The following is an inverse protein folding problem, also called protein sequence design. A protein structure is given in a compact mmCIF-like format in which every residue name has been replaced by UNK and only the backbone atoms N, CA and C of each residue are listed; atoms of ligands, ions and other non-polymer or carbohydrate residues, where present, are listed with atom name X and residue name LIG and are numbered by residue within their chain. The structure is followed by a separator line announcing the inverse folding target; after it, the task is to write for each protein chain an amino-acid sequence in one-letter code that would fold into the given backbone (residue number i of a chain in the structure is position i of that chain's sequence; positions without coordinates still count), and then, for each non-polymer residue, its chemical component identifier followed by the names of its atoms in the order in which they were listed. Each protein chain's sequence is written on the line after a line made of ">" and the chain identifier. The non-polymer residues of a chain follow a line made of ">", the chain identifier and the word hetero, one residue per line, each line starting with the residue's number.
data_IF_677093522218
#
_entry.id   IF_677093522218
#
_cell.length_a   1.000
_cell.length_b   1.000
_cell.length_c   1.000
_cell.angle_alpha   90.00
_cell.angle_beta   90.00
_cell.angle_gamma   90.00
#
_symmetry.space_group_name_H-M   'P 1'
#
loop_
_entity.id
_entity.type
_entity.pdbx_description
1 polymer ?
#
# COMPACT_ATOMS: atom_id res chain seq x y z
N UNK A 1 10.06 1.55 -9.54
CA UNK A 1 11.73 1.25 -9.19
C UNK A 1 11.62 0.38 -8.02
N UNK A 2 11.88 0.96 -6.82
CA UNK A 2 12.00 0.85 -5.56
C UNK A 2 11.22 -0.76 -5.19
N UNK A 3 10.03 -1.13 -4.99
CA UNK A 3 8.49 -1.20 -4.89
C UNK A 3 9.04 -2.98 -5.57
N UNK A 4 9.11 -2.27 -6.92
CA UNK A 4 9.03 -3.66 -7.22
C UNK A 4 10.86 -4.18 -7.52
N UNK A 5 11.98 -3.86 -7.07
CA UNK A 5 13.29 -4.32 -6.44
C UNK A 5 13.10 -5.52 -5.11
N UNK A 6 12.23 -4.82 -4.51
CA UNK A 6 11.96 -5.25 -2.91
C UNK A 6 10.44 -6.41 -3.23
N UNK A 7 10.24 -6.64 -4.18
CA UNK A 7 9.45 -7.51 -4.83
C UNK A 7 7.73 -7.68 -4.25
N UNK A 8 7.88 -5.93 -4.15
CA UNK A 8 6.10 -5.83 -3.91
C UNK A 8 5.41 -6.00 -4.97
N UNK A 9 5.68 -4.99 -5.57
CA UNK A 9 5.20 -5.41 -7.14
C UNK A 9 6.31 -5.68 -8.29
N UNK A 10 5.80 -6.87 -8.62
CA UNK A 10 5.82 -7.68 -9.80
C UNK A 10 5.45 -7.76 -11.23
N UNK A 11 4.79 -8.60 -11.80
CA UNK A 11 3.85 -8.29 -12.73
C UNK A 11 3.11 -7.75 -12.60
N UNK A 12 2.25 -7.78 -11.54
CA UNK A 12 0.96 -6.79 -10.79
C UNK A 12 1.49 -6.28 -9.68
N UNK A 13 0.28 -4.92 -9.69
CA UNK A 13 0.43 -4.38 -8.39
C UNK A 13 0.48 -2.77 -9.09
N UNK A 14 0.46 -1.93 -8.42
CA UNK A 14 0.22 -0.12 -9.05
C UNK A 14 0.51 0.62 -7.90
N UNK A 15 0.78 2.14 -8.26
CA UNK A 15 0.91 2.92 -7.25
C UNK A 15 0.09 4.10 -8.12
N UNK A 16 -0.59 4.99 -7.59
CA UNK A 16 -0.95 6.13 -7.45
C UNK A 16 -0.76 7.26 -6.72
N UNK A 17 -0.71 8.84 -7.71
CA UNK A 17 -0.41 9.91 -6.26
C UNK A 17 -1.68 10.93 -7.22
N UNK A 18 -2.77 11.66 -5.78
CA UNK A 18 -3.27 12.78 -6.23
C UNK A 18 -2.37 13.97 -6.77
N UNK A 19 -3.07 14.32 -8.18
CA UNK A 19 -2.26 15.82 -8.62
C UNK A 19 -3.27 17.05 -8.08
N UNK A 20 -4.28 16.88 -7.95
CA UNK A 20 -5.88 17.82 -7.97
C UNK A 20 -7.13 17.11 -7.37
N UNK A 21 -7.42 17.52 -6.55
CA UNK A 21 -9.10 17.06 -5.60
C UNK A 21 -9.88 16.44 -6.64
N UNK A 22 -9.83 16.79 -8.13
CA UNK A 22 -10.39 15.50 -8.84
C UNK A 22 -9.87 15.18 -9.78
N UNK A 23 -8.30 14.93 -10.01
CA UNK A 23 -7.54 13.72 -10.61
C UNK A 23 -6.13 13.35 -9.62
N UNK A 24 -5.86 12.52 -10.18
CA UNK A 24 -4.48 11.17 -10.04
C UNK A 24 -4.39 10.66 -10.86
N UNK A 25 -2.44 10.59 -11.22
CA UNK A 25 -1.80 9.91 -11.16
C UNK A 25 -2.07 8.27 -11.27
N UNK A 26 -1.34 7.39 -12.17
CA UNK A 26 -1.65 5.77 -11.99
C UNK A 26 -0.41 5.49 -13.05
N UNK A 27 0.53 4.61 -12.44
CA UNK A 27 1.26 3.71 -13.44
C UNK A 27 0.36 2.60 -14.35
N UNK A 28 0.67 3.06 -16.04
CA UNK A 28 -0.24 2.15 -16.74
C UNK A 28 -0.12 0.69 -16.90
N UNK A 29 -0.90 0.01 -17.20
CA UNK A 29 -1.08 -1.73 -17.12
C UNK A 29 0.49 -2.29 -17.53
N UNK A 30 1.31 -2.97 -16.76
CA UNK A 30 1.91 -3.44 -17.47
C UNK A 30 3.09 -2.98 -17.57
N UNK A 31 3.69 -2.01 -16.47
CA UNK A 31 5.11 -1.52 -15.89
C UNK A 31 5.98 -2.53 -15.15
N UNK A 32 7.38 -2.85 -15.84
CA UNK A 32 8.16 -3.33 -15.16
C UNK A 32 9.05 -2.40 -14.23
N UNK A 33 10.12 -2.77 -13.82
CA UNK A 33 11.06 -2.01 -12.71
C UNK A 33 11.18 -0.42 -13.20
N UNK A 34 11.27 -0.57 -14.41
CA UNK A 34 11.78 1.31 -15.05
C UNK A 34 10.90 2.12 -15.49
N UNK A 35 10.10 2.28 -14.91
CA UNK A 35 9.13 3.34 -15.09
C UNK A 35 9.27 4.73 -15.15
N UNK A 36 8.89 5.26 -16.39
CA UNK A 36 9.21 6.27 -16.45
C UNK A 36 7.59 7.28 -16.46
N UNK A 37 8.17 8.93 -16.74
CA UNK A 37 7.07 9.37 -16.83
C UNK A 37 6.42 9.09 -17.80
N UNK A 38 6.28 8.98 -18.80
CA UNK A 38 5.23 8.94 -20.24
C UNK A 38 4.60 7.30 -19.83
N UNK A 39 5.13 6.74 -18.74
CA UNK A 39 4.31 5.69 -18.37
C UNK A 39 3.38 5.72 -17.58
N UNK A 40 3.21 7.11 -17.01
CA UNK A 40 1.85 7.42 -16.21
C UNK A 40 0.45 7.69 -17.11
N UNK A 41 -0.71 7.23 -16.49
CA UNK A 41 -2.04 7.82 -17.29
C UNK A 41 -2.41 8.59 -16.15
N UNK A 42 -3.28 9.70 -16.50
CA UNK A 42 -4.25 10.90 -15.52
C UNK A 42 -5.19 10.23 -15.43
N UNK A 43 -6.42 9.68 -14.39
CA UNK A 43 -7.57 9.93 -14.37
C UNK A 43 -8.36 10.35 -13.37
N UNK A 44 -9.20 10.53 -14.15
CA UNK A 44 -10.38 11.55 -13.47
C UNK A 44 -10.70 10.39 -12.02
N UNK A 45 -11.49 11.22 -10.61
CA UNK A 45 -12.33 10.31 -9.79
C UNK A 45 -13.85 9.18 -10.35
N UNK A 46 -13.92 9.85 -11.63
CA UNK A 46 -15.18 8.79 -12.38
C UNK A 46 -14.20 7.54 -13.05
N UNK A 47 -12.73 7.30 -12.72
CA UNK A 47 -11.94 6.14 -13.93
C UNK A 47 -11.88 6.64 -15.47
N UNK A 48 -12.20 7.81 -15.72
CA UNK A 48 -12.24 8.17 -16.85
C UNK A 48 -10.22 8.76 -17.01
N UNK A 49 -10.22 8.29 -18.55
CA UNK A 49 -8.93 8.59 -18.93
C UNK A 49 -9.04 9.63 -19.39
N UNK A 50 -7.75 10.92 -18.99
CA UNK A 50 -7.62 12.26 -19.22
C UNK A 50 -6.40 12.57 -19.76
N UNK A 51 -5.27 11.71 -19.69
CA UNK A 51 -4.23 11.65 -20.29
C UNK A 51 -3.43 10.85 -20.16
N UNK A 52 -1.98 10.73 -21.08
CA UNK A 52 -1.38 9.64 -20.81
C UNK A 52 -1.47 8.48 -22.33
N UNK A 53 -0.53 8.01 -22.73
CA UNK A 53 -0.61 6.71 -23.37
C UNK A 53 -0.98 5.54 -22.52
N UNK A 54 -1.51 4.31 -23.22
CA UNK A 54 -1.82 3.17 -22.97
C UNK A 54 -2.99 3.51 -22.13
N UNK A 55 -3.15 1.91 -21.47
CA UNK A 55 -4.49 2.03 -20.51
C UNK A 55 -4.06 1.63 -19.20
N UNK A 56 -5.33 2.41 -17.95
CA UNK A 56 -5.13 1.98 -16.36
C UNK A 56 -4.87 1.01 -16.45
N UNK A 57 -3.97 0.26 -14.93
CA UNK A 57 -4.76 -0.93 -14.69
C UNK A 57 -6.36 -1.46 -14.63
N UNK A 58 -6.17 -2.91 -14.62
CA UNK A 58 -7.63 -3.55 -14.61
C UNK A 58 -8.41 -3.01 -13.20
N UNK A 59 -7.70 -2.69 -11.88
CA UNK A 59 -7.99 -2.89 -10.86
C UNK A 59 -7.71 -0.75 -10.47
N UNK A 60 -8.12 -0.22 -11.06
CA UNK A 60 -7.84 1.00 -10.86
C UNK A 60 -9.14 1.84 -10.37
N UNK A 61 -10.27 0.71 -10.27
CA UNK A 61 -11.36 1.04 -9.52
C UNK A 61 -10.79 1.09 -7.61
N UNK A 62 -9.84 0.66 -7.60
CA UNK A 62 -9.10 0.85 -6.05
C UNK A 62 -9.12 1.90 -5.48
N UNK A 63 -8.10 2.81 -6.24
CA UNK A 63 -7.55 4.08 -6.56
C UNK A 63 -8.13 5.17 -6.72
N UNK A 64 -9.43 5.14 -7.79
CA UNK A 64 -10.83 6.16 -7.75
C UNK A 64 -11.68 5.98 -6.44
N UNK A 65 -11.86 5.10 -5.96
CA UNK A 65 -12.60 4.87 -4.32
C UNK A 65 -12.09 4.83 -3.55
N UNK A 66 -11.05 4.80 -3.06
CA UNK A 66 -9.53 5.34 -2.21
C UNK A 66 -9.86 7.05 -2.44
N UNK A 67 -9.72 7.88 -3.10
CA UNK A 67 -9.63 8.64 -3.47
C UNK A 67 -10.87 9.38 -3.30
N UNK A 68 -11.71 9.33 -3.78
CA UNK A 68 -13.20 9.86 -3.16
C UNK A 68 -13.93 9.64 -1.49
N UNK A 69 -13.05 8.26 -1.20
CA UNK A 69 -13.80 8.58 0.12
C UNK A 69 -12.93 8.79 0.95
N UNK A 70 -11.37 9.36 0.72
CA UNK A 70 -10.47 9.67 1.28
C UNK A 70 -10.09 10.86 1.02
N UNK A 71 -10.00 12.30 0.95
CA UNK A 71 -9.52 13.44 0.61
C UNK A 71 -8.17 13.65 1.21
N UNK A 72 -8.03 13.21 2.62
CA UNK A 72 -6.83 13.45 3.55
C UNK A 72 -5.75 12.28 2.78
N UNK A 73 -6.14 11.44 2.07
CA UNK A 73 -5.25 10.52 0.88
C UNK A 73 -4.28 11.01 0.02
N UNK A 74 -3.28 10.96 -0.25
CA UNK A 74 -2.45 11.37 -1.80
C UNK A 74 -1.83 10.49 -2.52
N UNK A 75 -1.61 9.22 -2.22
CA UNK A 75 -1.30 8.09 -2.69
C UNK A 75 -1.75 6.75 -2.39
N UNK A 76 -1.81 6.20 -2.90
CA UNK A 76 -2.48 4.55 -3.07
C UNK A 76 -1.65 3.70 -3.55
N UNK A 77 -0.73 2.77 -2.95
CA UNK A 77 -0.66 1.02 -3.26
C UNK A 77 -1.28 0.49 -2.94
N UNK A 78 -1.71 -0.13 -4.43
CA UNK A 78 -1.74 -2.01 -4.16
C UNK A 78 -0.97 -2.78 -4.79
N UNK A 79 -0.60 -3.85 -3.99
CA UNK A 79 0.64 -4.89 -4.36
C UNK A 79 0.16 -6.23 -3.57
N UNK A 80 0.90 -7.43 -4.68
CA UNK A 80 0.29 -8.79 -3.55
C UNK A 80 1.46 -8.91 -3.04
N UNK A 81 1.53 -8.63 -1.68
CA UNK A 81 2.73 -9.10 -0.87
C UNK A 81 2.80 -10.45 -0.25
N UNK A 82 3.63 -11.17 -0.50
CA UNK A 82 3.95 -12.73 -0.19
C UNK A 82 3.45 -12.62 1.20
N UNK A 83 3.99 -12.15 2.38
CA UNK A 83 4.01 -12.39 3.59
C UNK A 83 2.56 -11.92 3.96
N UNK A 84 2.11 -10.46 4.35
CA UNK A 84 0.88 -9.58 4.37
C UNK A 84 -0.53 -10.68 3.81
N UNK A 85 -0.50 -11.36 2.55
CA UNK A 85 -1.50 -12.27 1.85
C UNK A 85 -1.87 -13.36 2.49
N UNK A 86 -0.37 -13.92 3.69
CA UNK A 86 -0.88 -15.06 3.71
C UNK A 86 -1.27 -15.06 5.12
N UNK A 87 -1.70 -13.97 5.66
CA UNK A 87 -2.50 -13.88 6.38
C UNK A 87 -4.02 -13.75 6.57
N UNK A 88 -4.28 -13.36 4.91
CA UNK A 88 -5.51 -13.38 4.67
C UNK A 88 -6.49 -14.61 4.65
N UNK A 89 -4.99 -15.45 4.66
CA UNK A 89 -5.90 -17.22 3.86
C UNK A 89 -5.27 -17.93 5.44
N UNK A 90 -5.68 -17.73 6.44
CA UNK A 90 -5.22 -17.74 7.82
C UNK A 90 -6.22 -17.31 8.90
N UNK A 91 -6.53 -18.20 9.96
CA UNK A 91 -7.15 -17.70 11.17
C UNK A 91 -6.32 -16.41 11.53
N UNK A 92 -5.28 -16.56 11.68
CA UNK A 92 -4.13 -15.33 12.59
C UNK A 92 -4.36 -13.43 11.86
N UNK A 93 -5.18 -13.02 12.90
CA UNK A 93 -5.24 -11.62 12.33
C UNK A 93 -3.41 -10.96 12.44
N UNK A 94 -3.47 -9.83 11.08
CA UNK A 94 -2.02 -9.37 11.22
C UNK A 94 -2.02 -8.07 12.20
N UNK A 95 -1.41 -7.98 13.28
CA UNK A 95 -1.01 -7.03 14.31
C UNK A 95 0.59 -6.68 14.40
N UNK A 96 0.78 -5.34 14.90
CA UNK A 96 2.03 -5.15 15.34
C UNK A 96 2.70 -6.32 16.00
N UNK A 97 3.67 -6.89 15.40
CA UNK A 97 5.22 -7.42 16.03
C UNK A 97 6.26 -6.92 16.79
N UNK A 98 6.66 -5.91 16.19
CA UNK A 98 7.67 -4.88 16.22
C UNK A 98 7.39 -3.44 16.10
N UNK A 99 8.58 -2.55 16.64
CA UNK A 99 7.77 -1.03 16.93
C UNK A 99 7.57 -0.50 15.34
N UNK A 100 7.75 -0.89 14.11
CA UNK A 100 7.70 -0.17 12.74
C UNK A 100 6.21 -0.67 12.34
N UNK A 101 5.77 -1.83 13.20
CA UNK A 101 4.32 -2.60 12.78
C UNK A 101 3.31 -1.62 13.67
N UNK A 102 3.84 -1.13 14.95
CA UNK A 102 3.48 -0.13 15.31
C UNK A 102 2.41 1.18 14.68
N UNK A 103 2.76 1.45 13.40
CA UNK A 103 2.43 2.60 12.14
C UNK A 103 1.14 1.95 12.03
N UNK A 104 0.83 0.62 12.02
CA UNK A 104 -0.80 0.12 11.87
C UNK A 104 -1.43 -0.37 13.27
N UNK A 105 -1.31 0.75 14.42
CA UNK A 105 -1.78 0.48 15.42
C UNK A 105 -3.49 0.37 15.82
N UNK A 106 -4.17 1.12 14.59
CA UNK A 106 -5.63 1.67 14.33
C UNK A 106 -6.35 0.34 13.73
N UNK A 107 -5.43 -0.60 13.43
CA UNK A 107 -6.20 -2.08 12.56
C UNK A 107 -5.93 -2.26 11.02
N UNK A 108 -5.78 -3.59 10.76
CA UNK A 108 -5.79 -4.05 9.78
C UNK A 108 -6.93 -5.34 9.22
N UNK A 109 -8.00 -4.32 9.06
CA UNK A 109 -9.34 -4.56 8.45
C UNK A 109 -9.25 -5.89 7.16
N UNK A 110 -10.05 -6.75 6.96
CA UNK A 110 -9.62 -7.52 5.68
C UNK A 110 -10.73 -7.84 4.48
N UNK A 111 -10.82 -7.21 3.60
CA UNK A 111 -11.71 -7.13 2.63
C UNK A 111 -12.10 -8.71 2.01
N UNK A 112 -13.12 -8.86 2.29
CA UNK A 112 -13.55 -10.32 2.31
C UNK A 112 -13.77 -11.29 1.07
N UNK A 113 -13.71 -10.50 -0.18
CA UNK A 113 -13.94 -10.84 -1.39
C UNK A 113 -12.95 -11.08 -2.03
N UNK A 114 -12.24 -12.06 -3.10
CA UNK A 114 -10.83 -12.48 -3.62
C UNK A 114 -10.93 -12.05 -4.90
N UNK A 115 -12.01 -11.74 -5.39
CA UNK A 115 -12.26 -11.26 -6.69
C UNK A 115 -11.71 -10.18 -6.72
N UNK A 116 -10.70 -10.02 -8.41
CA UNK A 116 -10.66 -8.31 -9.00
C UNK A 116 -11.59 -7.28 -8.68
N UNK A 117 -10.89 -6.08 -8.31
CA UNK A 117 -11.55 -4.75 -8.17
C UNK A 117 -11.48 -4.49 -9.37
N UNK A 118 -12.78 -4.32 -10.29
CA UNK A 118 -12.67 -3.84 -11.43
C UNK A 118 -13.44 -2.81 -11.85
N UNK A 119 -14.94 -2.43 -10.99
CA UNK A 119 -15.69 -2.01 -11.15
C UNK A 119 -16.00 -1.48 -9.96
N UNK A 120 -16.57 0.27 -9.63
CA UNK A 120 -16.97 0.78 -9.01
C UNK A 120 -17.52 0.59 -7.76
N UNK A 121 -18.37 -0.64 -7.60
CA UNK A 121 -19.29 -1.09 -6.41
C UNK A 121 -18.46 -2.03 -5.90
N UNK A 122 -17.34 -2.81 -6.26
CA UNK A 122 -16.42 -3.58 -5.19
C UNK A 122 -15.31 -2.86 -5.15
N UNK A 123 -14.95 -1.49 -5.61
CA UNK A 123 -14.20 -0.46 -5.03
C UNK A 123 -14.58 0.55 -3.85
N UNK A 124 -15.89 0.31 -4.13
CA UNK A 124 -16.82 1.44 -2.90
C UNK A 124 -16.84 0.56 -1.91
N UNK A 125 -16.95 -1.40 -2.04
CA UNK A 125 -17.08 -1.55 -0.87
C UNK A 125 -15.49 -2.01 0.31
N UNK A 126 -14.66 -1.86 -1.31
CA UNK A 126 -12.79 -1.99 -0.24
C UNK A 126 -12.88 -0.63 0.37
N UNK A 127 -13.09 0.39 -0.47
CA UNK A 127 -13.04 1.62 0.12
C UNK A 127 -13.55 1.84 1.72
N UNK A 128 -14.58 1.32 1.59
CA UNK A 128 -15.57 1.32 3.12
C UNK A 128 -15.20 0.06 4.00
N UNK A 129 -14.19 -0.89 3.72
CA UNK A 129 -13.31 -1.56 4.91
C UNK A 129 -12.31 -1.19 5.34
N UNK A 130 -11.59 -0.63 4.14
CA UNK A 130 -10.18 0.01 4.65
C UNK A 130 -10.97 1.37 5.61
N UNK A 131 -11.83 1.91 5.59
CA UNK A 131 -12.44 3.03 6.48
C UNK A 131 -11.35 4.18 6.49
N UNK A 132 -10.99 4.58 8.05
CA UNK A 132 -10.08 5.42 7.99
C UNK A 132 -8.28 4.68 8.45
N UNK A 133 -8.42 3.62 8.03
CA UNK A 133 -7.27 2.91 8.48
C UNK A 133 -6.16 3.16 7.03
N UNK A 134 -4.40 2.90 7.29
CA UNK A 134 -3.95 3.32 6.47
C UNK A 134 -3.32 2.13 5.95
N UNK A 135 -4.47 0.91 5.83
CA UNK A 135 -3.67 -0.57 5.09
C UNK A 135 -5.17 -1.11 5.27
N UNK A 136 -5.69 -1.93 4.06
CA UNK A 136 -6.53 -3.41 4.00
C UNK A 136 -5.88 -4.15 3.46
N UNK A 137 -6.27 -5.47 4.31
CA UNK A 137 -5.89 -6.47 3.74
C UNK A 137 -6.93 -7.08 2.69
N UNK A 138 -6.02 -7.83 1.46
CA UNK A 138 -7.56 -8.06 0.76
C UNK A 138 -7.48 -10.07 0.00
N UNK A 139 -8.38 -10.48 0.95
CA UNK A 139 -8.52 -11.86 0.80
C UNK A 139 -7.71 -13.24 0.05
N UNK A 140 -6.61 -13.50 0.26
CA UNK A 140 -6.46 -14.09 -0.98
C UNK A 140 -5.27 -13.36 -2.23
N UNK A 141 -5.36 -12.25 -1.82
CA UNK A 141 -4.90 -11.09 -3.06
C UNK A 141 -4.03 -10.57 -2.95
N UNK A 142 -3.88 -9.71 -1.93
CA UNK A 142 -3.10 -8.51 -1.61
C UNK A 142 -3.01 -8.04 -0.68
N UNK A 143 -3.05 -6.68 -1.00
CA UNK A 143 -2.68 -5.34 0.24
C UNK A 143 -3.05 -3.97 -0.79
N UNK A 144 -4.37 -3.05 0.22
CA UNK A 144 -4.08 -2.02 -0.28
C UNK A 144 -3.77 -1.08 0.52
N UNK A 145 -2.65 0.01 0.57
CA UNK A 145 -2.40 1.02 1.49
C UNK A 145 -2.67 2.41 1.12
N UNK A 146 -2.77 3.07 1.80
CA UNK A 146 -2.69 4.69 1.70
C UNK A 146 -1.94 5.69 2.60
N UNK A 147 -1.59 6.77 2.04
CA UNK A 147 -0.63 7.73 2.31
C UNK A 147 -1.05 9.11 2.16
N UNK A 148 -0.89 10.07 3.01
CA UNK A 148 -0.74 12.12 2.50
C UNK A 148 0.18 11.93 1.70
N UNK A 149 1.36 11.26 1.72
CA UNK A 149 1.80 11.79 -0.04
C UNK A 149 2.76 10.09 -0.71
N UNK A 150 3.35 10.32 -1.53
CA UNK A 150 4.22 9.11 -1.77
C UNK A 150 5.06 8.03 -1.13
N UNK A 151 5.51 9.46 -0.53
CA UNK A 151 6.85 9.01 0.43
C UNK A 151 6.18 8.49 1.58
N UNK A 152 5.23 8.86 1.44
CA UNK A 152 4.58 8.07 3.22
C UNK A 152 3.84 6.42 2.89
N UNK A 153 3.33 6.72 1.40
CA UNK A 153 2.66 5.45 1.08
C UNK A 153 3.45 4.26 1.13
N UNK A 154 4.99 4.60 0.55
CA UNK A 154 6.06 3.48 -0.20
C UNK A 154 6.28 3.02 1.05
N UNK A 155 6.60 4.21 2.30
CA UNK A 155 7.50 3.87 3.21
C UNK A 155 6.12 2.47 4.31
N UNK A 156 5.32 2.69 4.10
CA UNK A 156 3.85 2.39 4.97
C UNK A 156 4.22 0.80 3.98
N UNK A 157 4.30 0.71 3.01
CA UNK A 157 4.26 -0.75 2.23
C UNK A 157 5.09 -1.34 2.34
N UNK A 158 6.25 -0.78 2.73
CA UNK A 158 7.89 -1.47 2.78
C UNK A 158 7.84 -1.73 4.20
N UNK A 159 7.53 -1.12 4.66
CA UNK A 159 7.25 -1.83 6.87
C UNK A 159 6.14 -2.65 7.18
N UNK A 160 4.99 -2.30 6.27
CA UNK A 160 3.78 -3.35 6.50
C UNK A 160 4.50 -4.88 5.96
N UNK A 161 5.07 -5.39 5.20
CA UNK A 161 5.39 -6.95 4.63
C UNK A 161 6.62 -6.76 5.45
N UNK A 162 7.60 -5.99 5.62
CA UNK A 162 8.17 -6.29 7.16
C UNK A 162 7.61 -6.77 8.34
N UNK A 163 6.77 -5.97 9.13
CA UNK A 163 5.95 -6.17 10.20
C UNK A 163 4.86 -7.86 9.59
N UNK A 164 4.70 -7.97 8.59
CA UNK A 164 3.79 -9.28 7.87
C UNK A 164 5.34 -10.62 8.15
N UNK A 165 6.05 -9.89 7.64
CA UNK A 165 7.47 -10.93 7.78
C UNK A 165 7.63 -11.78 9.18
N UNK A 166 7.82 -10.88 9.60
CA UNK A 166 8.39 -10.94 11.01
C UNK A 166 6.76 -11.36 12.08
N UNK A 167 6.23 -11.44 11.58
CA UNK A 167 4.74 -12.13 12.55
C UNK A 167 5.01 -13.46 11.97
N UNK A 168 5.04 -13.87 10.47
CA UNK A 168 4.83 -14.98 10.45
C UNK A 168 6.10 -15.99 10.13
N UNK A 169 6.99 -15.28 10.50
CA UNK A 169 8.63 -15.88 11.15
C UNK A 169 8.26 -15.87 12.80
N UNK A 170 7.66 -15.28 13.54
CA UNK A 170 7.38 -15.54 15.09
C UNK A 170 6.47 -16.78 15.08
N UNK A 171 5.60 -16.82 14.11
CA UNK A 171 4.67 -17.94 14.54
C UNK A 171 5.25 -19.50 14.04
N UNK A 172 6.37 -19.49 13.46
CA UNK A 172 7.52 -20.50 12.99
C UNK A 172 8.23 -20.79 14.61
N UNK A 173 8.42 -20.04 15.48
CA UNK A 173 9.10 -20.41 16.43
C UNK A 173 8.41 -20.39 17.90
N UNK A 174 7.27 -20.62 17.53
CA UNK A 174 6.11 -20.35 18.68
C UNK A 174 4.63 -19.68 18.59
N UNK A 175 4.14 -19.02 20.01
CA UNK A 175 3.22 -18.15 19.58
C UNK A 175 3.49 -17.13 19.57
N UNK A 176 3.35 -16.26 18.64
CA UNK A 176 3.63 -14.89 18.06
C UNK A 176 3.18 -13.72 19.69
N UNK A 177 3.98 -12.70 20.24
CA UNK A 177 3.71 -12.39 21.09
C UNK A 177 3.37 -10.71 20.66
N UNK A 178 2.57 -10.35 19.95
CA UNK A 178 2.23 -9.32 19.82
C UNK A 178 2.24 -8.09 20.49
N UNK A 179 2.59 -6.70 19.95
CA UNK A 179 2.58 -5.53 20.88
C UNK A 179 1.28 -5.51 20.97
N UNK A 180 0.62 -5.21 22.54
CA UNK A 180 -0.62 -4.81 23.23
C UNK A 180 -1.20 -3.95 22.80
N UNK A 181 -2.19 -3.01 22.48
CA UNK A 181 -3.28 -1.59 21.76
C UNK A 181 -2.77 -0.48 22.29
N UNK A 182 -2.36 -0.35 23.61
CA UNK A 182 -2.56 0.89 24.07
C UNK A 182 -0.62 1.18 23.44
N UNK A 183 -0.04 0.51 24.14
CA UNK A 183 1.92 0.44 23.86
C UNK A 183 1.54 0.41 22.26
N UNK A 184 1.50 -0.36 21.31
CA UNK A 184 1.09 -0.32 20.34
C UNK A 184 0.66 1.60 19.28
N UNK A 185 -0.67 1.97 20.38
CA UNK A 185 -1.12 3.32 19.83
C UNK A 185 -0.10 4.73 20.23
N UNK A 186 0.67 4.50 21.61
CA UNK A 186 1.67 4.79 22.04
C UNK A 186 2.79 5.29 21.05
N UNK A 187 3.52 4.44 20.52
CA UNK A 187 4.50 4.60 19.74
C UNK A 187 4.42 4.43 18.61
N UNK A 188 2.93 4.08 17.67
CA UNK A 188 3.00 4.45 16.16
C UNK A 188 2.45 5.70 16.40
N UNK A 189 1.79 6.77 17.21
CA UNK A 189 1.60 7.86 17.34
C UNK A 189 2.95 8.89 17.65
N UNK A 190 3.93 8.16 17.79
CA UNK A 190 5.07 8.77 18.05
C UNK A 190 5.95 8.75 17.13
N UNK A 191 6.14 7.71 16.00
CA UNK A 191 6.66 7.24 14.90
C UNK A 191 6.03 8.18 13.75
N UNK A 192 4.60 8.21 13.64
CA UNK A 192 4.00 9.03 12.77
C UNK A 192 4.29 10.77 12.99
N UNK A 193 4.41 11.49 14.51
CA UNK A 193 4.75 12.65 14.52
C UNK A 193 5.88 12.63 13.84
N UNK A 194 6.83 11.70 14.63
CA UNK A 194 8.62 11.81 14.16
C UNK A 194 8.36 11.93 12.82
N UNK A 195 8.14 11.22 12.23
CA UNK A 195 8.44 11.11 10.27
C UNK A 195 9.72 10.06 10.62
N UNK A 196 10.25 10.04 11.69
CA UNK A 196 11.44 8.99 11.02
C UNK A 196 11.61 7.80 10.55
N UNK A 197 10.57 6.62 10.35
CA UNK A 197 10.81 5.73 9.81
C UNK A 197 10.59 6.22 8.03
N UNK A 198 9.41 6.96 8.05
CA UNK A 198 9.45 7.50 6.60
C UNK A 198 10.45 7.98 6.00
N UNK A 199 11.32 9.21 6.24
CA UNK A 199 12.26 9.63 6.07
C UNK A 199 13.38 8.96 5.77
N UNK A 200 13.60 7.66 6.44
CA UNK A 200 14.72 6.39 6.70
C UNK A 200 13.89 5.92 5.30
N UNK A 201 12.99 5.36 5.11
CA UNK A 201 12.79 3.99 4.02
C UNK A 201 12.87 4.84 2.60
N UNK A 202 12.72 6.38 2.83
CA UNK A 202 12.26 7.36 1.62
C UNK A 202 13.99 7.24 1.19
N UNK A 203 14.99 7.88 2.09
CA UNK A 203 16.41 7.91 1.82
C UNK A 203 16.83 6.55 0.96
N UNK A 204 16.41 5.69 1.56
CA UNK A 204 16.72 3.71 0.86
C UNK A 204 15.95 4.10 -0.48
N UNK A 205 14.73 4.95 -0.64
CA UNK A 205 14.56 4.84 -2.36
C UNK A 205 15.22 5.86 -3.18
N UNK A 206 15.68 6.81 -2.60
CA UNK A 206 16.44 7.46 -3.23
C UNK A 206 17.97 7.07 -3.59
N UNK A 207 18.58 6.50 -2.77
CA UNK A 207 19.84 5.65 -3.18
C UNK A 207 19.70 4.70 -4.10
N UNK A 208 18.50 3.88 -3.68
CA UNK A 208 18.91 3.10 -4.89
C UNK A 208 18.57 3.69 -6.50
N UNK A 209 17.66 4.59 -5.93
CA UNK A 209 17.03 5.60 -7.59
C UNK A 209 18.96 5.97 -8.03
N UNK A 210 19.19 6.09 -7.52
CA UNK A 210 20.85 7.25 -7.71
C UNK A 210 21.84 6.16 -8.34
N UNK A 211 21.67 4.71 -7.74
CA UNK A 211 22.51 3.73 -7.89
C UNK A 211 22.00 3.07 -9.32
N UNK A 212 20.83 3.06 -10.36
CA UNK A 212 20.03 2.67 -10.49
C UNK A 212 20.24 3.22 -12.39
N UNK A 213 20.61 4.89 -12.04
CA UNK A 213 20.52 5.81 -13.00
C UNK A 213 22.05 5.91 -13.09
N UNK A 214 22.88 5.20 -12.46
CA UNK A 214 24.74 5.20 -12.21
C UNK A 214 24.83 4.02 -13.72
N UNK A 215 24.42 2.95 -13.87
CA UNK A 215 24.16 1.71 -14.42
C UNK A 215 23.75 1.65 -15.92
#
# INVERSE_FOLDING_TARGET
>A
GFLYRHGFIEGFGHLSARLAPDRFMIARHSLGAHAKPEDFVILDLEGRKLEGAGDPPAEAAIHVAVFKARPDVNSVVHYHGMYSTAFTTSEQALRPIHLMGTLFHDGIPVYPDVKLVRDPVRGAELAKVLGPHRAVLMRGHGATLTGPSVEDCIAATFLFEENAQRALLSATLGRPQWIDEQTAAEAGAELIKGRGPFRRVWAMVEAEHEQAAQR
#
